data_IF_304522695706
#
_entry.id   IF_304522695706
#
_cell.length_a   1.000
_cell.length_b   1.000
_cell.length_c   1.000
_cell.angle_alpha   90.00
_cell.angle_beta   90.00
_cell.angle_gamma   90.00
#
_symmetry.space_group_name_H-M   'P 1'
#
loop_
_entity.id
_entity.type
_entity.pdbx_description
1 polymer ?
#
# COMPACT_ATOMS: atom_id res chain seq x y z
N UNK A 1 -8.03 -0.86 9.02
CA UNK A 1 -7.20 -1.40 8.28
C UNK A 1 -7.08 -0.82 6.74
N UNK A 2 -6.26 -0.40 5.99
CA UNK A 2 -6.61 -0.03 4.38
C UNK A 2 -6.76 -0.81 3.81
N UNK A 3 -8.06 -0.70 3.12
CA UNK A 3 -8.85 -2.11 1.97
C UNK A 3 -7.81 -1.67 0.79
N UNK A 4 -6.65 -2.44 0.37
CA UNK A 4 -5.78 -2.43 -1.12
C UNK A 4 -6.86 -2.52 -2.38
N UNK A 5 -8.29 -3.14 -2.26
CA UNK A 5 -8.99 -3.05 -3.18
C UNK A 5 -9.73 -1.52 -3.40
N UNK A 6 -9.89 -0.84 -2.88
CA UNK A 6 -10.39 0.39 -2.68
C UNK A 6 -9.67 1.22 -2.71
N UNK A 7 -7.92 1.09 -2.48
CA UNK A 7 -7.11 2.04 -2.79
C UNK A 7 -6.46 1.87 -4.44
N UNK A 8 -6.56 0.43 -5.13
CA UNK A 8 -6.67 1.09 -6.29
C UNK A 8 -8.16 0.95 -7.39
N UNK A 9 -9.12 0.77 -6.53
CA UNK A 9 -10.03 1.68 -7.37
C UNK A 9 -10.24 3.15 -7.21
N UNK A 10 -9.66 3.67 -6.53
CA UNK A 10 -9.42 5.12 -5.92
C UNK A 10 -8.61 5.35 -6.98
N UNK A 11 -7.43 5.07 -7.57
CA UNK A 11 -6.20 5.00 -8.07
C UNK A 11 -6.85 5.01 -9.40
N UNK A 12 -7.78 3.76 -10.09
CA UNK A 12 -8.09 3.64 -11.21
C UNK A 12 -9.07 4.82 -11.88
N UNK A 13 -10.08 4.83 -10.36
CA UNK A 13 -10.81 6.56 -11.03
C UNK A 13 -10.29 7.61 -11.19
N UNK A 14 -8.95 7.74 -10.63
CA UNK A 14 -8.04 9.08 -10.76
C UNK A 14 -7.38 9.39 -12.39
N UNK A 15 -7.94 8.20 -13.14
CA UNK A 15 -7.19 7.94 -14.41
C UNK A 15 -6.08 6.95 -14.52
N UNK A 16 -5.16 6.79 -13.10
CA UNK A 16 -3.78 5.80 -13.02
C UNK A 16 -4.31 4.36 -13.16
N UNK A 17 -3.80 3.86 -14.40
CA UNK A 17 -3.68 1.94 -14.29
C UNK A 17 -2.62 1.47 -13.02
N UNK A 18 -3.87 1.70 -11.78
CA UNK A 18 -3.30 0.71 -10.71
C UNK A 18 -3.92 -1.11 -10.51
N UNK A 19 -3.19 -2.18 -10.10
CA UNK A 19 -3.11 -3.46 -9.42
C UNK A 19 -2.44 -3.55 -8.75
N UNK A 20 -3.02 -4.73 -8.04
CA UNK A 20 -2.01 -5.38 -7.20
C UNK A 20 -0.77 -5.94 -7.26
N UNK A 21 0.46 -5.95 -6.27
CA UNK A 21 1.59 -6.32 -6.58
C UNK A 21 1.75 -8.09 -6.65
N UNK A 22 1.88 -8.80 -7.69
CA UNK A 22 2.55 -10.07 -7.17
C UNK A 22 3.92 -10.65 -7.20
N UNK A 23 3.65 -11.17 -5.89
CA UNK A 23 5.17 -11.84 -5.93
C UNK A 23 5.73 -12.77 -6.52
N UNK A 24 6.75 -12.72 -6.80
CA UNK A 24 7.36 -13.41 -7.73
C UNK A 24 7.09 -12.97 -9.25
N UNK A 25 6.26 -12.64 -9.97
CA UNK A 25 6.23 -12.55 -11.24
C UNK A 25 6.43 -10.79 -11.71
N UNK A 26 6.48 -10.77 -12.47
CA UNK A 26 6.78 -9.84 -13.63
C UNK A 26 5.57 -10.38 -14.61
N UNK A 27 4.02 -10.09 -14.65
CA UNK A 27 3.64 -10.25 -15.21
C UNK A 27 4.01 -9.35 -16.54
N UNK A 28 3.95 -9.60 -17.84
CA UNK A 28 4.75 -8.95 -18.92
C UNK A 28 3.99 -6.92 -18.97
N UNK A 29 4.79 -6.40 -18.16
CA UNK A 29 4.64 -4.83 -17.88
C UNK A 29 3.85 -4.32 -18.68
N UNK A 30 2.70 -3.85 -18.98
CA UNK A 30 1.97 -3.52 -19.97
C UNK A 30 3.41 -2.34 -20.84
N UNK A 31 2.78 -3.23 -22.08
CA UNK A 31 4.07 -2.63 -23.11
C UNK A 31 4.20 -1.21 -23.03
N UNK A 32 2.84 -0.37 -22.75
CA UNK A 32 2.28 1.22 -22.75
C UNK A 32 2.74 1.96 -21.57
N UNK A 33 2.80 2.98 -21.01
CA UNK A 33 2.63 3.70 -19.96
C UNK A 33 3.35 3.62 -19.03
N UNK A 34 2.41 5.10 -17.94
CA UNK A 34 2.58 4.79 -17.02
C UNK A 34 1.67 3.83 -15.97
N UNK A 35 2.57 3.36 -15.05
CA UNK A 35 1.12 2.51 -14.35
C UNK A 35 1.32 1.89 -12.65
N UNK A 36 0.43 1.90 -12.01
CA UNK A 36 0.98 1.88 -10.04
C UNK A 36 0.52 0.52 -9.95
N UNK A 37 1.70 -0.20 -9.25
CA UNK A 37 1.49 -1.05 -8.25
C UNK A 37 1.38 -1.42 -6.96
N UNK A 38 0.42 -1.52 -6.16
CA UNK A 38 0.23 -1.93 -4.79
C UNK A 38 0.11 -3.14 -3.85
N UNK A 39 1.23 -3.27 -2.95
CA UNK A 39 1.40 -4.32 -2.00
C UNK A 39 0.96 -3.97 -0.75
N UNK A 40 0.56 -4.65 0.36
CA UNK A 40 0.13 -4.67 1.70
C UNK A 40 0.73 -5.71 2.47
N UNK A 41 1.71 -5.32 3.89
CA UNK A 41 1.96 -6.10 4.63
C UNK A 41 1.51 -6.02 5.93
N UNK A 42 0.96 -6.77 6.55
CA UNK A 42 0.05 -6.60 7.78
C UNK A 42 1.29 -7.72 8.86
N UNK A 43 1.58 -6.80 10.54
CA UNK A 43 2.10 -7.45 11.37
C UNK A 43 1.17 -7.57 12.47
N UNK A 44 0.90 -8.73 13.19
CA UNK A 44 0.53 -8.19 14.81
C UNK A 44 1.54 -7.77 15.65
N UNK A 45 1.21 -6.90 16.31
CA UNK A 45 2.34 -6.72 17.53
C UNK A 45 2.36 -8.04 18.80
N UNK A 46 3.70 -8.22 19.36
CA UNK A 46 3.94 -9.13 20.17
C UNK A 46 2.97 -9.08 21.19
N UNK A 47 2.47 -8.06 21.96
CA UNK A 47 1.78 -8.22 23.39
C UNK A 47 0.02 -8.05 23.30
N UNK A 48 -1.33 -8.96 22.90
CA UNK A 48 -2.24 -8.11 23.31
C UNK A 48 -2.68 -7.36 24.58
N UNK A 49 -3.27 -6.21 24.56
CA UNK A 49 -3.72 -5.79 25.57
C UNK A 49 -5.05 -5.95 26.05
N UNK A 50 -5.20 -6.73 27.07
CA UNK A 50 -6.44 -7.19 28.03
C UNK A 50 -7.14 -5.85 28.28
N UNK A 51 -8.09 -6.00 27.80
CA UNK A 51 -9.63 -4.96 28.42
C UNK A 51 -10.62 -5.73 28.70
N UNK A 52 -11.54 -4.33 29.09
CA UNK A 52 -12.53 -5.85 30.62
C UNK A 52 -14.01 -6.56 29.71
N UNK A 53 -13.52 -6.54 28.25
CA UNK A 53 -14.47 -6.83 27.86
C UNK A 53 -13.72 -7.97 26.31
N UNK A 54 -12.50 -8.13 26.17
CA UNK A 54 -11.84 -8.42 25.10
C UNK A 54 -10.13 -8.50 25.31
N UNK A 55 -9.64 -8.22 23.92
CA UNK A 55 -8.67 -7.78 24.07
C UNK A 55 -8.03 -6.61 22.69
N UNK A 56 -7.29 -6.10 22.84
CA UNK A 56 -7.01 -5.30 21.75
C UNK A 56 -5.13 -5.49 21.18
N UNK A 57 -5.45 -5.79 19.60
CA UNK A 57 -3.88 -6.10 19.35
C UNK A 57 -3.21 -4.87 18.52
N UNK A 58 -2.22 -4.85 19.15
CA UNK A 58 -1.38 -3.49 17.59
C UNK A 58 -1.32 -4.27 16.41
N UNK A 59 -1.85 -3.33 15.07
CA UNK A 59 -1.50 -3.90 14.09
C UNK A 59 -0.41 -2.83 13.17
N UNK A 60 0.48 -3.52 12.61
CA UNK A 60 0.95 -2.19 11.59
C UNK A 60 1.15 -3.03 10.29
N UNK A 61 1.07 -2.25 9.48
CA UNK A 61 0.40 -2.21 8.49
C UNK A 61 1.12 -1.89 7.05
N UNK A 62 2.36 -1.96 6.15
CA UNK A 62 2.91 -1.16 5.11
C UNK A 62 2.06 -1.53 4.09
N UNK A 63 2.21 -0.35 3.70
CA UNK A 63 1.19 0.00 2.23
C UNK A 63 2.78 0.07 1.25
N UNK A 64 3.07 -1.10 0.08
CA UNK A 64 4.11 -0.47 -0.94
C UNK A 64 3.28 -0.36 -1.98
N UNK A 65 3.66 1.31 -2.63
CA UNK A 65 2.99 1.74 -3.56
C UNK A 65 3.96 1.70 -4.87
N UNK A 66 4.71 1.58 -5.63
CA UNK A 66 5.35 1.47 -7.01
C UNK A 66 4.94 2.31 -8.35
N UNK A 67 5.18 3.97 -8.65
CA UNK A 67 4.90 4.11 -9.44
C UNK A 67 5.87 4.07 -10.66
N UNK A 68 5.38 3.23 -11.51
CA UNK A 68 6.18 2.79 -12.90
C UNK A 68 6.20 3.88 -14.59
N UNK A 69 7.19 4.59 -14.85
CA UNK A 69 6.70 5.47 -15.61
C UNK A 69 8.33 5.12 -16.91
N UNK A 70 8.26 5.46 -18.28
CA UNK A 70 9.05 5.33 -19.15
C UNK A 70 10.44 6.62 -18.39
N UNK A 71 11.69 6.71 -18.95
CA UNK A 71 12.24 7.93 -18.56
C UNK A 71 11.98 9.34 -18.97
N UNK A 72 10.93 9.50 -20.09
CA UNK A 72 10.85 10.79 -20.85
C UNK A 72 9.58 11.59 -20.19
N UNK A 73 9.13 10.17 -18.88
CA UNK A 73 7.47 10.89 -18.30
C UNK A 73 8.17 11.79 -17.63
N UNK A 74 7.56 12.39 -16.52
CA UNK A 74 7.73 13.34 -15.63
C UNK A 74 7.36 12.46 -14.17
N UNK A 75 8.22 11.28 -13.86
CA UNK A 75 7.66 10.36 -13.07
C UNK A 75 7.27 11.14 -11.39
N UNK A 76 8.27 12.06 -11.13
CA UNK A 76 8.06 12.47 -10.01
C UNK A 76 6.61 12.97 -9.91
N UNK A 77 6.12 14.41 -10.81
CA UNK A 77 4.81 14.62 -10.76
C UNK A 77 3.91 13.71 -10.64
N UNK A 78 3.71 12.52 -11.60
CA UNK A 78 3.03 11.22 -11.01
C UNK A 78 3.15 10.88 -10.00
N UNK A 79 4.44 10.35 -9.41
CA UNK A 79 4.09 9.78 -7.65
C UNK A 79 3.55 10.81 -6.95
N UNK A 80 4.07 11.88 -6.74
CA UNK A 80 3.11 13.15 -6.04
C UNK A 80 1.57 13.06 -6.20
N UNK A 81 1.40 13.05 -6.76
CA UNK A 81 -0.21 12.77 -7.32
C UNK A 81 -1.04 11.38 -7.10
N UNK A 82 -0.22 10.26 -7.29
CA UNK A 82 -0.74 9.03 -6.27
C UNK A 82 -0.68 8.94 -5.15
N UNK A 83 0.32 9.46 -4.72
CA UNK A 83 0.63 9.80 -3.12
C UNK A 83 -0.34 10.61 -2.77
N UNK A 84 -0.69 12.04 -3.26
CA UNK A 84 -1.70 12.77 -2.75
C UNK A 84 -2.90 11.89 -2.41
N UNK A 85 -3.72 11.20 -3.77
CA UNK A 85 -4.86 10.69 -3.55
C UNK A 85 -4.84 9.66 -2.57
N UNK A 86 -3.69 8.61 -2.64
CA UNK A 86 -3.41 7.83 -1.47
C UNK A 86 -3.80 7.85 0.06
N UNK A 87 -2.85 8.93 0.27
CA UNK A 87 -2.82 9.82 1.68
C UNK A 87 -4.49 10.79 1.78
N UNK A 88 -5.02 11.05 0.66
CA UNK A 88 -6.27 11.62 0.98
C UNK A 88 -7.43 10.46 1.62
N UNK A 89 -7.43 9.03 0.63
CA UNK A 89 -8.22 8.40 0.87
C UNK A 89 -8.00 7.66 1.99
N UNK A 90 -6.67 7.39 2.33
CA UNK A 90 -6.68 7.23 3.99
C UNK A 90 -6.73 8.14 4.79
N UNK A 91 -7.10 8.83 4.86
CA UNK A 91 -7.73 10.00 6.06
C UNK A 91 -9.12 9.59 5.80
N UNK A 92 -9.82 9.71 4.89
CA UNK A 92 -11.19 9.61 4.99
C UNK A 92 -11.24 8.58 5.77
N UNK A 93 -10.82 6.82 5.43
CA UNK A 93 -10.73 5.94 6.28
C UNK A 93 -10.69 5.66 7.81
N UNK A 94 -10.11 7.13 7.79
CA UNK A 94 -9.37 7.39 9.64
C UNK A 94 -8.30 6.34 9.43
N UNK A 95 -7.76 6.12 8.97
CA UNK A 95 -6.35 5.09 8.73
C UNK A 95 -5.04 6.07 9.52
N UNK A 96 -4.88 5.49 10.83
CA UNK A 96 -3.54 6.73 11.81
C UNK A 96 -2.47 6.35 10.58
N UNK A 97 -1.66 7.03 9.52
CA UNK A 97 -0.29 7.24 8.69
C UNK A 97 0.62 7.46 9.72
N UNK A 98 1.17 6.90 10.04
CA UNK A 98 2.83 6.76 10.87
C UNK A 98 3.99 7.28 11.05
N UNK A 99 4.27 7.19 9.27
CA UNK A 99 5.48 7.34 8.22
C UNK A 99 4.94 7.17 6.77
N UNK A 100 6.06 7.78 6.02
CA UNK A 100 5.68 7.45 4.59
C UNK A 100 7.22 7.69 4.41
N UNK A 101 7.58 6.64 3.69
CA UNK A 101 8.94 7.09 2.96
C UNK A 101 9.18 6.83 1.62
N UNK A 102 9.83 7.16 0.56
CA UNK A 102 10.09 7.41 -0.32
C UNK A 102 11.29 6.53 -0.87
N UNK A 103 11.37 5.91 -2.28
CA UNK A 103 12.44 5.30 -2.38
C UNK A 103 12.18 5.58 -4.23
N UNK A 104 14.01 5.54 -4.71
CA UNK A 104 13.93 5.58 -6.29
C UNK A 104 14.23 4.24 -6.64
N UNK A 105 14.16 3.90 -7.64
CA UNK A 105 14.46 2.43 -8.26
C UNK A 105 14.87 2.88 -9.98
N UNK A 106 16.22 2.39 -10.27
CA UNK A 106 16.40 2.81 -11.52
C UNK A 106 16.82 1.15 -12.16
N UNK A 107 16.01 0.76 -12.84
CA UNK A 107 16.62 -0.24 -13.65
C UNK A 107 17.75 0.04 -14.95
N UNK A 108 18.16 -1.27 -15.66
CA UNK A 108 19.69 -0.88 -16.00
C UNK A 108 20.09 -0.73 -17.77
N UNK A 109 18.58 -1.16 -18.22
CA UNK A 109 18.85 -1.09 -19.61
C UNK A 109 18.04 0.17 -20.26
N UNK A 110 18.56 0.40 -21.88
CA UNK A 110 18.18 1.63 -22.57
C UNK A 110 16.53 2.59 -22.42
N UNK A 111 15.93 1.15 -22.29
CA UNK A 111 14.17 1.84 -22.47
C UNK A 111 14.27 2.11 -20.85
N UNK A 112 14.70 2.21 -19.93
CA UNK A 112 14.76 1.50 -18.55
C UNK A 112 13.54 2.65 -17.93
N UNK A 113 12.73 1.77 -17.17
CA UNK A 113 11.61 2.38 -16.36
C UNK A 113 12.14 3.38 -15.66
N UNK A 114 11.58 4.41 -14.82
CA UNK A 114 11.85 4.53 -13.98
C UNK A 114 10.92 4.26 -12.48
N UNK A 115 11.20 3.82 -11.53
CA UNK A 115 9.97 3.39 -10.25
C UNK A 115 10.32 4.80 -9.35
N UNK A 116 9.25 5.13 -8.80
CA UNK A 116 9.19 5.78 -7.51
C UNK A 116 8.70 4.94 -6.82
N UNK A 117 9.16 4.38 -5.32
CA UNK A 117 8.36 3.67 -4.74
C UNK A 117 7.94 4.13 -3.23
N UNK A 118 6.54 4.70 -2.80
CA UNK A 118 5.95 5.08 -1.31
C UNK A 118 6.10 3.50 -0.89
N UNK A 119 6.71 3.19 0.50
CA UNK A 119 6.26 2.58 1.90
C UNK A 119 5.72 3.71 2.93
N UNK A 120 3.92 3.47 3.02
CA UNK A 120 4.03 3.59 3.68
C UNK A 120 2.99 3.03 5.23
N UNK A 121 3.35 3.34 6.00
CA UNK A 121 3.48 2.71 7.33
C UNK A 121 1.90 2.87 7.78
N UNK A 122 0.64 2.46 7.99
CA UNK A 122 -0.41 2.74 8.48
C UNK A 122 -0.36 1.92 10.26
N UNK A 123 -0.37 2.48 11.22
CA UNK A 123 -0.67 1.80 12.45
C UNK A 123 -2.00 1.67 13.17
N UNK A 124 -2.45 0.49 13.45
CA UNK A 124 -3.88 0.49 13.87
C UNK A 124 -4.21 -0.10 15.32
N UNK A 125 -4.97 -0.91 15.67
CA UNK A 125 -5.72 -1.59 16.75
C UNK A 125 -6.61 -2.35 16.27
N UNK A 126 -6.59 -3.45 16.24
CA UNK A 126 -7.32 -4.94 16.32
C UNK A 126 -8.14 -4.99 17.82
N UNK A 127 -9.48 -5.20 17.61
CA UNK A 127 -10.37 -5.15 18.45
C UNK A 127 -10.88 -6.70 18.65
N UNK A 128 -11.06 -7.41 19.44
CA UNK A 128 -11.33 -8.86 19.68
C UNK A 128 -12.44 -8.44 20.64
N UNK A 129 -13.47 -9.16 20.47
CA UNK A 129 -14.09 -9.42 22.05
C UNK A 129 -14.39 -10.78 22.25
N UNK A 130 -14.96 -11.11 23.57
CA UNK A 130 -14.87 -12.57 23.84
C UNK A 130 -16.02 -12.77 23.28
N UNK A 131 -15.44 -14.35 22.41
CA UNK A 131 -16.58 -15.13 21.57
C UNK A 131 -16.05 -15.14 20.03
N UNK A 132 -15.06 -14.57 19.75
CA UNK A 132 -14.39 -14.81 18.53
C UNK A 132 -13.12 -15.90 18.48
N UNK A 133 -13.11 -17.10 17.96
CA UNK A 133 -11.79 -17.80 18.20
C UNK A 133 -10.77 -17.10 17.06
N UNK A 134 -9.95 -16.42 18.06
CA UNK A 134 -8.61 -16.07 17.64
C UNK A 134 -7.63 -16.81 16.50
N UNK A 135 -8.17 -18.25 16.03
CA UNK A 135 -7.53 -18.48 14.99
C UNK A 135 -8.26 -18.62 13.61
N UNK A 136 -8.81 -17.53 13.30
CA UNK A 136 -8.93 -17.24 11.95
C UNK A 136 -7.72 -16.64 11.32
N UNK A 137 -7.20 -17.98 10.35
CA UNK A 137 -6.00 -17.79 9.84
C UNK A 137 -5.52 -16.43 8.70
N UNK A 138 -4.59 -15.49 9.35
CA UNK A 138 -4.07 -14.80 8.68
C UNK A 138 -2.66 -15.05 7.98
N UNK A 139 -2.90 -16.04 7.34
CA UNK A 139 -1.55 -16.51 6.26
C UNK A 139 -1.70 -16.12 4.95
#
# INVERSE_FOLDING_TARGET
MPDLNTLIRVLNHAGFLAFPEFAGCLNPLPNKGCFVTLAAACSKGDAPLRTGSGFVIPLICQLRVRVHAGVRQDIRALAEQVQAILLTQLAAEQCNVHAVQRGEIRYGKPDDRLSIEYQITVKGLLICTQGEDLHADFN
#
